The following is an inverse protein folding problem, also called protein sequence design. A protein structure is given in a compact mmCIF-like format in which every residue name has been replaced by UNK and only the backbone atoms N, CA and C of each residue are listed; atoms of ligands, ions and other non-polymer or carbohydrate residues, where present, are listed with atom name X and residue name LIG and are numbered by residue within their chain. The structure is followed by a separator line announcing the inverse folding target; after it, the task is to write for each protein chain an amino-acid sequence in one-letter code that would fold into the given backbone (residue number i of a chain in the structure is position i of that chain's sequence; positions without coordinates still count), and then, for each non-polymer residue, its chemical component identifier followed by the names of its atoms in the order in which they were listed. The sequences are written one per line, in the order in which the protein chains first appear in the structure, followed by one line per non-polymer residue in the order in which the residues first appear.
data_IF_699147949972
#
_entry.id   IF_699147949972
#
_cell.length_a   1.000
_cell.length_b   1.000
_cell.length_c   1.000
_cell.angle_alpha   90.00
_cell.angle_beta   90.00
_cell.angle_gamma   90.00
#
_symmetry.space_group_name_H-M   'P 1'
#
loop_
_entity.id
_entity.type
_entity.pdbx_description
1 polymer ?
#
# COMPACT_ATOMS: atom_id res chain seq x y z
N UNK A 1 -31.73 22.81 -69.51
CA UNK A 1 -32.89 23.35 -69.67
C UNK A 1 -33.31 23.79 -67.85
N UNK A 2 -33.35 24.96 -67.99
CA UNK A 2 -33.80 25.54 -66.61
C UNK A 2 -34.33 24.79 -65.49
N UNK A 3 -33.46 25.51 -63.95
CA UNK A 3 -34.39 25.72 -62.67
C UNK A 3 -33.28 25.06 -61.37
N UNK A 4 -33.36 25.82 -60.76
CA UNK A 4 -33.87 26.73 -59.86
C UNK A 4 -32.80 27.14 -58.45
N UNK A 5 -32.38 28.22 -58.71
CA UNK A 5 -31.44 28.60 -57.47
C UNK A 5 -32.84 28.94 -55.90
N UNK A 6 -32.48 28.59 -55.46
CA UNK A 6 -33.31 28.39 -53.65
C UNK A 6 -32.28 29.11 -53.16
N UNK A 7 -32.30 30.74 -52.71
CA UNK A 7 -32.07 31.32 -51.56
C UNK A 7 -32.72 30.77 -50.30
N UNK A 8 -32.02 30.14 -49.38
CA UNK A 8 -32.52 30.22 -47.78
C UNK A 8 -31.77 30.81 -46.89
N UNK A 9 -32.05 31.96 -46.45
CA UNK A 9 -32.24 32.91 -45.34
C UNK A 9 -31.70 31.80 -43.90
N UNK A 10 -30.62 32.00 -43.80
CA UNK A 10 -29.90 31.69 -42.25
C UNK A 10 -30.16 32.33 -41.11
N UNK A 11 -31.26 31.82 -40.36
CA UNK A 11 -31.32 32.89 -38.99
C UNK A 11 -30.52 32.83 -38.06
N UNK A 12 -29.76 33.63 -37.47
CA UNK A 12 -29.16 33.68 -36.26
C UNK A 12 -28.89 32.53 -35.55
N UNK A 13 -28.06 31.63 -35.41
CA UNK A 13 -27.93 30.96 -34.22
C UNK A 13 -27.82 31.61 -33.21
N UNK A 14 -28.67 31.92 -31.81
CA UNK A 14 -28.14 32.89 -30.32
C UNK A 14 -27.36 31.69 -30.08
N UNK A 15 -26.13 31.41 -29.53
CA UNK A 15 -25.26 31.30 -28.43
C UNK A 15 -25.74 31.24 -27.46
N UNK A 16 -26.07 30.02 -27.45
CA UNK A 16 -26.94 29.47 -26.06
C UNK A 16 -25.28 28.89 -24.83
N UNK A 17 -25.20 29.89 -24.03
CA UNK A 17 -24.15 29.35 -23.24
C UNK A 17 -23.78 28.14 -22.54
N UNK A 18 -22.75 27.44 -22.80
CA UNK A 18 -22.62 26.02 -22.43
C UNK A 18 -21.87 26.66 -21.22
N UNK A 19 -22.41 26.31 -20.34
CA UNK A 19 -22.51 26.51 -18.75
C UNK A 19 -21.25 25.32 -18.52
N UNK A 20 -20.18 25.35 -18.39
CA UNK A 20 -19.29 24.67 -18.00
C UNK A 20 -19.84 23.47 -17.05
N UNK A 21 -19.80 22.11 -17.74
CA UNK A 21 -19.71 21.00 -16.45
C UNK A 21 -19.00 21.17 -15.45
N UNK A 22 -19.26 21.32 -14.36
CA UNK A 22 -18.21 21.64 -13.26
C UNK A 22 -17.51 20.11 -13.28
N UNK A 23 -16.66 19.96 -13.43
CA UNK A 23 -15.98 18.56 -13.11
C UNK A 23 -15.60 18.28 -11.61
N UNK A 24 -16.60 17.70 -11.05
CA UNK A 24 -17.03 17.36 -9.68
C UNK A 24 -15.31 16.23 -9.54
N UNK A 25 -14.49 16.70 -8.77
CA UNK A 25 -13.71 16.31 -8.38
C UNK A 25 -13.57 14.56 -8.43
N UNK A 26 -13.10 13.84 -9.17
CA UNK A 26 -13.24 12.46 -8.84
C UNK A 26 -13.00 12.29 -7.50
N UNK A 27 -14.11 11.80 -6.53
CA UNK A 27 -13.36 11.37 -5.11
C UNK A 27 -12.23 10.02 -5.00
N UNK A 28 -11.29 10.42 -4.90
CA UNK A 28 -10.13 9.12 -4.98
C UNK A 28 -10.40 8.79 -4.25
N UNK A 29 -11.03 6.93 -4.75
CA UNK A 29 -11.02 6.16 -3.62
C UNK A 29 -9.70 6.76 -2.51
N UNK A 30 -9.98 6.23 -1.22
CA UNK A 30 -8.88 6.30 0.08
C UNK A 30 -7.65 5.16 -0.32
N UNK A 31 -6.40 5.82 -0.55
CA UNK A 31 -5.40 4.68 -1.03
C UNK A 31 -5.22 3.87 0.69
N UNK A 32 -5.50 2.53 0.76
CA UNK A 32 -4.92 1.49 1.29
C UNK A 32 -3.76 1.86 2.17
N UNK A 33 -3.72 1.78 3.42
CA UNK A 33 -2.92 1.79 3.97
C UNK A 33 -1.48 1.19 3.63
N UNK A 34 -1.28 -0.20 3.87
CA UNK A 34 -0.81 -0.98 3.17
C UNK A 34 -0.99 -1.50 2.20
N UNK A 35 -0.30 -1.20 1.04
CA UNK A 35 -0.34 -2.56 -0.33
C UNK A 35 0.95 -3.32 -0.57
N UNK A 36 0.89 -4.29 -0.03
CA UNK A 36 2.33 -5.64 -0.79
C UNK A 36 1.61 -6.09 -1.91
N UNK A 37 2.81 -5.86 -2.60
CA UNK A 37 2.67 -6.78 -3.79
C UNK A 37 3.97 -7.76 -3.97
N UNK A 38 4.03 -8.86 -4.34
CA UNK A 38 4.56 -9.58 -4.59
C UNK A 38 4.94 -9.47 -6.19
N UNK A 39 5.88 -9.63 -6.66
CA UNK A 39 6.47 -9.95 -8.06
C UNK A 39 7.94 -10.81 -8.19
N UNK A 40 8.01 -11.24 -8.88
CA UNK A 40 8.73 -12.79 -9.59
C UNK A 40 9.47 -12.39 -10.43
N UNK A 41 10.67 -12.82 -10.78
CA UNK A 41 11.40 -12.79 -12.05
C UNK A 41 11.42 -14.02 -12.41
N UNK A 42 12.33 -13.73 -14.12
CA UNK A 42 11.96 -15.33 -14.68
C UNK A 42 12.60 -16.54 -14.03
N UNK A 43 12.63 -17.39 -14.39
CA UNK A 43 12.79 -18.15 -13.40
C UNK A 43 14.56 -18.83 -14.19
N UNK A 44 15.40 -18.79 -13.39
CA UNK A 44 17.09 -19.39 -13.89
C UNK A 44 16.69 -20.55 -14.04
N UNK A 45 17.19 -21.34 -14.83
CA UNK A 45 17.23 -22.37 -15.22
C UNK A 45 18.61 -22.94 -15.07
N UNK A 46 19.37 -23.79 -14.18
CA UNK A 46 21.17 -24.26 -14.70
C UNK A 46 21.03 -24.78 -15.56
N UNK A 47 22.11 -24.68 -16.21
CA UNK A 47 22.92 -25.70 -17.18
C UNK A 47 22.99 -27.07 -16.54
N UNK A 48 22.60 -27.80 -17.11
CA UNK A 48 22.31 -29.19 -16.24
C UNK A 48 21.49 -29.55 -15.47
N UNK A 49 20.35 -28.97 -15.32
CA UNK A 49 19.36 -29.31 -14.72
C UNK A 49 19.44 -29.83 -13.14
N UNK A 50 19.99 -28.73 -12.83
CA UNK A 50 20.61 -29.00 -11.61
C UNK A 50 20.01 -28.30 -10.01
N UNK A 51 18.72 -27.06 -11.36
CA UNK A 51 17.55 -26.99 -10.39
C UNK A 51 17.61 -25.20 -11.02
N UNK A 52 15.86 -25.26 -10.35
CA UNK A 52 15.63 -23.42 -10.70
C UNK A 52 15.62 -22.62 -9.58
N UNK A 53 16.04 -21.16 -10.07
CA UNK A 53 16.31 -20.39 -9.49
C UNK A 53 15.14 -19.45 -9.30
N UNK A 54 14.17 -18.86 -8.50
CA UNK A 54 13.20 -17.87 -8.11
C UNK A 54 13.41 -16.89 -7.96
N UNK A 55 13.76 -15.83 -8.57
CA UNK A 55 14.06 -14.49 -7.71
C UNK A 55 12.62 -13.19 -7.47
N UNK A 56 12.26 -13.10 -6.43
CA UNK A 56 11.28 -12.28 -5.95
C UNK A 56 11.49 -11.31 -5.28
N UNK A 57 10.40 -10.40 -5.37
CA UNK A 57 10.27 -8.57 -5.07
C UNK A 57 9.12 -8.53 -4.45
N UNK A 58 8.95 -8.30 -2.99
CA UNK A 58 8.33 -7.94 -2.19
C UNK A 58 7.95 -6.64 -1.51
N UNK A 59 7.10 -5.63 -2.19
CA UNK A 59 7.31 -4.10 -1.96
C UNK A 59 5.43 -3.52 -1.49
N UNK A 60 5.65 -2.52 -0.57
CA UNK A 60 4.84 -2.02 0.19
C UNK A 60 4.75 -0.72 -0.73
N UNK A 61 3.36 -0.91 -1.63
CA UNK A 61 3.00 0.47 -2.46
C UNK A 61 1.78 1.57 -1.77
N UNK A 62 1.48 1.23 -0.40
CA UNK A 62 0.94 1.50 0.58
C UNK A 62 1.57 2.96 1.11
N UNK A 63 0.73 4.01 1.33
CA UNK A 63 0.93 4.82 2.32
C UNK A 63 1.29 5.01 3.45
N UNK A 64 0.74 4.01 4.35
CA UNK A 64 1.54 3.43 5.72
C UNK A 64 2.10 1.93 5.72
N UNK A 65 2.40 1.88 6.48
CA UNK A 65 3.24 0.76 7.25
C UNK A 65 2.93 -1.04 7.34
N UNK A 66 3.30 -1.70 6.72
CA UNK A 66 2.87 -3.62 7.36
C UNK A 66 3.96 -3.74 8.17
N UNK A 67 2.79 -4.39 9.34
CA UNK A 67 3.36 -5.28 10.83
C UNK A 67 3.07 -6.78 10.35
N UNK A 68 4.26 -7.06 11.00
CA UNK A 68 4.03 -8.64 11.15
C UNK A 68 3.38 -9.49 9.81
N UNK A 69 4.63 -8.99 8.61
CA UNK A 69 4.36 -9.59 7.67
C UNK A 69 4.50 -11.15 7.14
N UNK A 70 4.15 -12.03 6.61
CA UNK A 70 4.13 -13.18 6.59
C UNK A 70 4.16 -13.05 5.11
N UNK A 71 5.14 -13.95 4.20
CA UNK A 71 5.02 -14.44 2.58
C UNK A 71 5.23 -15.96 2.65
N UNK A 72 4.28 -16.57 1.91
CA UNK A 72 4.08 -18.27 1.80
C UNK A 72 3.76 -18.29 0.63
N UNK A 73 5.39 -19.01 -0.13
CA UNK A 73 6.00 -19.11 -1.26
C UNK A 73 5.17 -20.43 -1.57
N UNK A 74 4.41 -20.82 -2.60
CA UNK A 74 4.52 -22.04 -3.02
C UNK A 74 5.18 -22.51 -4.98
N UNK A 75 5.55 -23.60 -4.76
CA UNK A 75 6.14 -24.05 -6.08
C UNK A 75 5.97 -25.07 -6.60
N UNK A 76 5.46 -25.27 -8.00
CA UNK A 76 4.47 -26.05 -8.65
C UNK A 76 4.45 -27.90 -8.14
N UNK A 77 3.59 -28.30 -8.23
CA UNK A 77 3.81 -29.87 -7.73
C UNK A 77 4.99 -30.19 -8.33
N UNK A 78 5.55 -31.45 -8.29
CA UNK A 78 6.79 -31.98 -9.19
C UNK A 78 8.31 -31.58 -8.54
N UNK A 79 8.20 -29.98 -8.10
CA UNK A 79 9.74 -29.38 -7.77
C UNK A 79 9.68 -29.81 -6.40
N UNK A 80 10.80 -29.80 -5.76
CA UNK A 80 11.24 -29.97 -4.24
C UNK A 80 12.14 -28.54 -4.16
N UNK A 81 12.25 -28.21 -2.99
CA UNK A 81 12.72 -27.18 -2.29
C UNK A 81 13.98 -27.14 -2.19
N UNK A 82 15.22 -26.90 -2.36
CA UNK A 82 16.41 -27.32 -2.48
C UNK A 82 17.63 -26.24 -1.37
N UNK A 83 16.95 -25.09 -1.32
CA UNK A 83 17.37 -23.73 -0.40
C UNK A 83 16.35 -22.52 -0.69
N UNK A 84 16.16 -21.78 0.27
CA UNK A 84 16.00 -20.26 0.23
C UNK A 84 17.03 -19.54 0.69
N UNK A 85 16.90 -18.08 0.12
CA UNK A 85 17.40 -17.13 1.03
C UNK A 85 16.85 -16.41 2.77
N UNK A 86 17.53 -15.94 3.47
CA UNK A 86 16.99 -15.19 5.07
C UNK A 86 16.15 -14.09 4.16
N UNK A 87 15.21 -14.00 4.94
CA UNK A 87 14.53 -14.44 6.21
C UNK A 87 13.86 -15.43 5.41
N UNK A 88 13.80 -16.23 5.00
CA UNK A 88 12.73 -17.66 4.57
C UNK A 88 13.07 -18.59 4.97
N UNK A 89 12.52 -19.90 5.45
CA UNK A 89 12.23 -20.62 5.64
C UNK A 89 11.71 -22.27 5.16
N UNK A 90 12.12 -22.96 4.97
CA UNK A 90 11.31 -24.29 4.79
C UNK A 90 9.94 -24.17 6.07
N UNK A 91 8.94 -24.23 5.42
CA UNK A 91 7.60 -24.46 5.79
C UNK A 91 6.93 -26.21 5.50
N UNK A 92 6.12 -26.09 6.53
CA UNK A 92 5.07 -27.70 5.99
C UNK A 92 4.61 -27.86 4.66
N UNK A 93 4.43 -29.17 4.32
CA UNK A 93 3.52 -29.62 3.27
C UNK A 93 4.75 -28.86 1.96
N UNK A 94 5.85 -28.07 1.66
CA UNK A 94 6.49 -27.97 0.87
C UNK A 94 6.52 -26.54 0.75
N UNK A 95 5.77 -25.79 1.34
CA UNK A 95 5.73 -24.43 1.39
C UNK A 95 7.08 -23.81 2.09
N UNK A 96 7.15 -22.39 1.92
CA UNK A 96 8.71 -21.42 2.00
C UNK A 96 7.57 -20.13 2.77
N UNK A 97 8.28 -20.30 4.22
CA UNK A 97 8.10 -18.99 4.66
C UNK A 97 9.01 -17.63 4.85
N UNK A 98 8.05 -16.82 4.76
CA UNK A 98 9.08 -15.62 4.66
C UNK A 98 8.60 -14.70 5.63
N UNK A 99 9.32 -14.27 6.52
CA UNK A 99 9.03 -13.49 8.04
C UNK A 99 9.78 -12.11 8.19
N UNK A 100 8.82 -11.11 8.33
CA UNK A 100 9.02 -9.30 8.52
C UNK A 100 8.80 -8.46 9.46
N UNK A 101 9.25 -8.06 10.60
CA UNK A 101 8.35 -7.54 11.48
C UNK A 101 7.66 -6.49 10.89
N UNK A 102 8.34 -5.61 10.07
CA UNK A 102 8.11 -4.40 9.38
C UNK A 102 8.15 -4.34 7.89
N UNK A 103 7.15 -3.34 7.05
CA UNK A 103 7.83 -3.12 5.82
C UNK A 103 7.18 -1.73 5.97
N UNK A 104 8.09 -0.72 5.53
CA UNK A 104 7.81 0.67 5.27
C UNK A 104 6.83 1.16 4.13
N UNK A 105 6.25 2.25 3.92
CA UNK A 105 5.81 2.53 2.92
C UNK A 105 7.20 3.04 1.47
N UNK A 106 7.05 2.00 1.08
CA UNK A 106 7.72 2.55 -0.48
C UNK A 106 9.16 1.10 -0.42
N UNK A 107 8.93 0.66 0.75
CA UNK A 107 10.18 -0.51 1.29
C UNK A 107 10.12 -1.26 0.32
N UNK A 108 10.74 -2.49 -0.10
CA UNK A 108 10.92 -3.40 -0.60
C UNK A 108 11.94 -4.90 -0.25
N UNK A 109 11.51 -5.89 -0.34
CA UNK A 109 11.94 -6.54 0.68
C UNK A 109 12.30 -8.05 -0.93
N UNK A 110 13.63 -8.51 -0.88
CA UNK A 110 13.66 -9.30 -1.95
C UNK A 110 14.75 -10.69 -1.56
N UNK A 111 14.40 -12.05 -2.52
CA UNK A 111 15.00 -13.25 -2.15
C UNK A 111 15.08 -13.76 -3.13
N UNK A 112 15.66 -15.16 -2.92
CA UNK A 112 15.47 -16.26 -4.07
C UNK A 112 15.39 -17.49 -3.32
N UNK A 113 14.45 -18.68 -4.43
CA UNK A 113 14.01 -19.87 -3.94
C UNK A 113 14.57 -20.70 -5.16
N UNK A 114 15.29 -21.77 -4.53
CA UNK A 114 15.93 -22.70 -5.19
C UNK A 114 15.38 -24.38 -5.17
N UNK A 115 14.88 -24.48 -6.32
CA UNK A 115 14.22 -25.74 -6.49
C UNK A 115 15.35 -27.02 -7.22
N UNK A 116 15.00 -28.35 -7.25
CA UNK A 116 14.89 -29.06 -8.35
C UNK A 116 14.10 -29.11 -9.54
N UNK A 117 14.66 -29.13 -11.24
CA UNK A 117 13.81 -29.31 -12.03
C UNK A 117 12.96 -30.36 -12.26
N UNK A 118 11.68 -30.06 -12.55
CA UNK A 118 10.74 -31.01 -12.24
C UNK A 118 10.89 -32.00 -13.57
N UNK A 119 10.34 -33.29 -13.84
CA UNK A 119 10.53 -34.26 -14.57
C UNK A 119 9.80 -32.96 -15.86
N UNK A 120 10.64 -33.61 -17.12
CA UNK A 120 10.37 -32.95 -18.39
C UNK A 120 8.77 -33.18 -19.26
N UNK A 121 8.64 -31.78 -19.16
CA UNK A 121 7.46 -31.59 -19.79
C UNK A 121 6.11 -30.50 -18.95
N UNK A 122 6.98 -30.89 -17.31
CA UNK A 122 5.90 -29.70 -16.32
C UNK A 122 5.91 -28.36 -16.26
N UNK A 123 5.08 -27.55 -16.06
CA UNK A 123 5.32 -26.21 -16.32
C UNK A 123 5.62 -25.21 -14.71
N UNK A 124 6.40 -24.71 -15.09
CA UNK A 124 7.60 -24.23 -14.10
C UNK A 124 6.81 -23.05 -13.01
N UNK A 125 5.51 -23.20 -11.41
CA UNK A 125 5.17 -21.81 -11.20
C UNK A 125 5.54 -21.72 -9.96
N UNK A 126 5.82 -20.16 -9.49
CA UNK A 126 5.92 -19.78 -8.12
C UNK A 126 4.85 -19.15 -7.99
N UNK A 127 3.81 -19.07 -7.17
CA UNK A 127 2.77 -17.97 -5.87
C UNK A 127 3.00 -18.12 -4.66
N UNK A 128 2.73 -16.69 -3.95
CA UNK A 128 2.85 -16.15 -2.20
C UNK A 128 1.52 -16.00 -2.73
N UNK A 129 1.16 -16.48 -1.08
CA UNK A 129 0.01 -15.81 -0.15
C UNK A 129 0.78 -14.62 1.14
N UNK A 130 0.16 -13.87 0.94
CA UNK A 130 1.17 -12.66 1.71
C UNK A 130 -0.04 -12.06 2.37
N UNK A 131 0.12 -12.42 3.57
CA UNK A 131 -0.59 -11.63 5.28
C UNK A 131 0.25 -10.56 5.74
N UNK A 132 -0.35 -9.57 6.02
CA UNK A 132 0.05 -8.21 7.25
C UNK A 132 -0.80 -8.25 8.29
N UNK A 133 -0.74 -7.20 8.99
CA UNK A 133 -1.40 -6.32 9.95
C UNK A 133 -0.88 -4.59 9.34
N UNK A 134 -1.82 -3.51 9.03
CA UNK A 134 -1.46 -2.08 9.29
C UNK A 134 -0.76 -1.70 10.13
N UNK A 135 0.18 -0.81 10.06
CA UNK A 135 0.32 0.11 11.30
C UNK A 135 -0.41 1.05 11.12
N UNK A 136 -1.03 0.92 12.90
CA UNK A 136 -1.52 2.25 13.57
C UNK A 136 -0.84 3.67 12.67
N UNK A 137 -1.99 4.27 12.18
CA UNK A 137 -1.11 5.89 11.88
C UNK A 137 -1.85 6.13 13.19
N UNK A 138 -1.11 7.02 13.78
CA UNK A 138 -1.38 8.17 14.70
C UNK A 138 -1.93 9.16 13.81
N UNK A 139 -2.90 9.68 13.48
CA UNK A 139 -3.12 10.88 12.21
C UNK A 139 -3.16 11.99 13.66
N UNK A 140 -2.19 12.97 13.09
CA UNK A 140 -1.73 14.26 14.20
C UNK A 140 -3.19 14.43 14.39
N UNK A 141 -3.80 14.58 15.55
CA UNK A 141 -5.40 15.34 15.68
C UNK A 141 -4.82 16.91 15.48
N UNK A 142 -6.19 17.23 15.21
CA UNK A 142 -6.27 18.56 15.51
C UNK A 142 -6.51 18.79 16.69
N UNK A 143 -5.99 19.47 17.41
CA UNK A 143 -5.79 19.64 18.75
C UNK A 143 -4.87 18.58 20.13
N UNK A 144 -3.46 18.94 19.82
CA UNK A 144 -2.97 18.71 21.04
C UNK A 144 -2.89 19.95 21.14
N UNK A 145 -3.15 20.56 21.99
CA UNK A 145 -2.87 22.06 23.38
C UNK A 145 -1.43 21.37 23.37
N UNK A 146 -0.76 21.80 22.98
CA UNK A 146 0.84 21.85 24.03
C UNK A 146 0.41 22.43 25.23
N UNK A 147 1.29 21.87 25.92
CA UNK A 147 1.53 22.65 27.96
C UNK A 147 2.46 23.57 27.79
N UNK A 148 2.60 24.55 26.96
CA UNK A 148 3.49 25.52 27.01
C UNK A 148 2.84 26.90 26.80
N UNK A 149 2.48 27.83 28.04
CA UNK A 149 2.01 28.99 28.43
C UNK A 149 0.79 28.39 29.91
N UNK A 150 1.17 27.93 30.72
CA UNK A 150 0.84 28.07 31.93
C UNK A 150 1.30 29.46 32.53
N UNK A 151 1.49 30.72 32.41
CA UNK A 151 2.59 31.37 32.16
C UNK A 151 1.88 32.96 31.93
N UNK A 152 0.81 33.37 32.44
CA UNK A 152 0.31 34.57 32.36
C UNK A 152 -0.70 35.07 33.31
N UNK A 153 -0.35 35.70 34.59
CA UNK A 153 -0.82 35.70 35.64
C UNK A 153 -2.26 37.14 35.10
N UNK A 154 -3.06 36.89 35.25
CA UNK A 154 -4.70 38.07 35.23
C UNK A 154 -4.57 39.14 35.94
N UNK A 155 -5.23 39.82 35.74
CA UNK A 155 -5.90 41.33 36.42
C UNK A 155 -7.19 40.95 36.63
N UNK A 156 -7.85 41.48 37.66
CA UNK A 156 -9.17 41.44 38.25
C UNK A 156 -10.32 40.41 38.29
N UNK A 157 -11.22 40.26 38.47
CA UNK A 157 -11.66 40.56 40.35
C UNK A 157 -12.35 39.89 40.65
N UNK A 158 -12.68 40.01 41.85
CA UNK A 158 -13.42 39.63 43.14
C UNK A 158 -14.16 38.37 42.93
N UNK A 159 -14.37 37.36 44.31
CA UNK A 159 -15.17 36.71 44.85
C UNK A 159 -14.61 36.24 46.08
N UNK A 160 -15.62 36.89 47.35
CA UNK A 160 -15.22 37.02 48.93
C UNK A 160 -15.56 35.91 49.30
N UNK A 161 -15.05 35.98 50.85
CA UNK A 161 -15.21 34.97 51.78
C UNK A 161 -14.52 33.38 52.23
N UNK A 162 -14.04 33.57 53.37
CA UNK A 162 -13.66 32.15 53.81
C UNK A 162 -12.21 32.61 55.11
N UNK A 163 -13.15 32.91 56.08
CA UNK A 163 -12.01 33.55 57.30
C UNK A 163 -11.59 32.34 58.06
N UNK A 164 -9.98 32.07 58.18
CA UNK A 164 -9.38 31.04 59.64
C UNK A 164 -7.91 31.25 59.64
N UNK A 165 -7.77 31.65 60.50
CA UNK A 165 -6.61 31.76 61.47
C UNK A 165 -5.06 31.76 61.12
N UNK A 166 -4.01 32.43 61.74
CA UNK A 166 -3.55 32.48 63.00
C UNK A 166 -2.75 33.40 63.46
N UNK A 167 -2.66 34.45 64.31
CA UNK A 167 -1.57 35.04 64.22
C UNK A 167 -1.38 34.55 65.86
N UNK A 168 0.62 34.24 65.82
CA UNK A 168 1.54 33.65 66.75
C UNK A 168 0.77 33.04 67.68
#
# INVERSE_FOLDING_TARGET
MRGHIALIAVPALAATGAVPAARTPAYAAPRPAADLRMEYGHPEIAKADSGVTWHWVLTNKGVGGADTVVATHRVSAGQKIVGVSQPCAAGQAGDIVCRFDSIKPGESRSGWIRTTVPATGGTLRVNAQVTWRETPSVRPGIGDPSPVDAGVAGPGAQGVTGVGAAAR
#
